data_IF_452804253753
#
_entry.id   IF_452804253753
#
_cell.length_a   1.000
_cell.length_b   1.000
_cell.length_c   1.000
_cell.angle_alpha   90.00
_cell.angle_beta   90.00
_cell.angle_gamma   90.00
#
_symmetry.space_group_name_H-M   'P 1'
#
loop_
_entity.id
_entity.type
_entity.pdbx_description
1 polymer ?
#
# COMPACT_ATOMS: atom_id res chain seq x y z
N UNK A 1 23.57 14.35 2.26
CA UNK A 1 23.59 12.95 2.93
C UNK A 1 22.10 12.96 3.66
N UNK A 2 22.42 13.87 4.35
CA UNK A 2 21.04 14.21 4.94
C UNK A 2 19.95 14.49 4.81
N UNK A 3 19.67 15.20 3.39
CA UNK A 3 18.23 15.09 2.27
C UNK A 3 17.91 13.67 1.75
N UNK A 4 18.46 13.45 1.46
CA UNK A 4 18.31 11.77 0.76
C UNK A 4 17.75 11.11 1.77
N UNK A 5 18.01 10.55 3.11
CA UNK A 5 17.87 9.83 4.15
C UNK A 5 16.04 10.58 3.94
N UNK A 6 16.12 12.24 4.49
CA UNK A 6 14.62 12.05 4.84
C UNK A 6 14.03 12.13 3.53
N UNK A 7 14.22 12.47 2.41
CA UNK A 7 13.79 12.13 0.99
C UNK A 7 13.25 10.91 1.07
N UNK A 8 14.10 9.27 1.80
CA UNK A 8 13.61 8.04 1.41
C UNK A 8 12.28 7.95 2.55
N UNK A 9 12.82 9.07 3.81
CA UNK A 9 11.18 8.65 4.59
C UNK A 9 10.57 9.34 4.51
N UNK A 10 10.57 10.53 3.83
CA UNK A 10 9.16 11.11 3.19
C UNK A 10 8.41 9.87 2.28
N UNK A 11 9.05 9.27 1.30
CA UNK A 11 8.89 8.52 0.08
C UNK A 11 8.16 7.34 0.39
N UNK A 12 8.81 6.67 2.06
CA UNK A 12 8.17 5.67 2.46
C UNK A 12 6.67 6.08 2.55
N UNK A 13 6.52 6.83 3.73
CA UNK A 13 5.08 7.47 4.19
C UNK A 13 4.49 7.66 3.18
N UNK A 14 4.67 8.20 1.50
CA UNK A 14 3.86 8.60 0.81
C UNK A 14 2.92 7.38 0.07
N UNK A 15 4.12 6.17 -0.25
CA UNK A 15 3.84 4.92 -0.51
C UNK A 15 3.25 4.14 0.15
N UNK A 16 3.30 4.47 1.96
CA UNK A 16 2.23 3.71 2.81
C UNK A 16 1.07 4.42 2.80
N UNK A 17 0.73 5.44 2.71
CA UNK A 17 -0.84 6.53 2.25
C UNK A 17 -1.02 5.64 0.98
N UNK A 18 -0.31 5.73 0.26
CA UNK A 18 -0.52 5.49 -1.46
C UNK A 18 -1.52 3.74 -1.22
N UNK A 19 -1.08 2.79 -0.42
CA UNK A 19 -1.22 1.89 0.15
C UNK A 19 -3.16 1.81 1.21
N UNK A 20 -3.00 2.46 1.82
CA UNK A 20 -4.10 2.99 2.47
C UNK A 20 -5.29 3.12 1.77
N UNK A 21 -4.39 3.80 0.59
CA UNK A 21 -5.98 4.54 -0.72
C UNK A 21 -6.37 3.64 -1.66
N UNK A 22 -5.40 2.46 -2.14
CA UNK A 22 -5.87 1.84 -2.74
C UNK A 22 -6.46 0.51 -2.11
N UNK A 23 -5.98 0.20 -0.81
CA UNK A 23 -7.10 -1.22 0.28
C UNK A 23 -8.34 -0.02 0.00
N UNK A 24 -9.23 1.10 0.54
CA UNK A 24 -10.14 1.66 0.59
C UNK A 24 -10.76 1.62 -0.37
N UNK A 25 -10.30 2.04 -2.26
CA UNK A 25 -11.05 1.80 -3.14
C UNK A 25 -10.93 0.24 -3.61
N UNK A 26 -10.15 -0.18 -3.01
CA UNK A 26 -10.71 -1.99 -3.34
C UNK A 26 -11.52 -2.64 -2.41
N UNK A 27 -11.77 -2.00 -1.56
CA UNK A 27 -12.77 -2.43 -0.48
C UNK A 27 -14.38 -1.47 -1.09
N UNK A 28 -14.32 -0.08 -1.14
CA UNK A 28 -15.19 0.40 -1.29
C UNK A 28 -16.06 -0.80 -2.82
N UNK A 29 -15.21 -0.60 -4.17
CA UNK A 29 -15.48 -1.53 -5.42
C UNK A 29 -16.01 -2.53 -4.92
N UNK A 30 -15.36 -3.29 -4.06
CA UNK A 30 -15.59 -5.05 -3.76
C UNK A 30 -17.06 -4.95 -2.92
N UNK A 31 -17.71 -4.08 -2.25
CA UNK A 31 -18.63 -3.95 -1.73
C UNK A 31 -19.34 -3.27 -2.58
N UNK A 32 -19.08 -2.67 -3.58
CA UNK A 32 -20.52 -1.99 -4.46
C UNK A 32 -20.99 -3.45 -5.54
N UNK A 33 -19.43 -3.84 -5.81
CA UNK A 33 -20.03 -5.43 -6.61
C UNK A 33 -20.64 -6.28 -5.79
N UNK A 34 -20.81 -6.38 -4.51
CA UNK A 34 -21.32 -7.43 -3.48
C UNK A 34 -23.02 -7.06 -3.59
N UNK A 35 -22.96 -5.87 -3.17
CA UNK A 35 -24.30 -4.98 -3.55
C UNK A 35 -25.15 -5.21 -4.71
N UNK A 36 -24.68 -5.94 -5.99
CA UNK A 36 -25.18 -5.88 -7.23
C UNK A 36 -25.45 -4.52 -8.11
N UNK A 37 -24.68 -3.05 -7.53
CA UNK A 37 -24.94 -1.86 -7.80
C UNK A 37 -23.75 -1.80 -9.08
N UNK A 38 -23.16 -3.02 -9.91
CA UNK A 38 -22.05 -2.85 -10.84
C UNK A 38 -23.11 -3.98 -11.69
N UNK A 39 -24.19 -3.60 -12.67
CA UNK A 39 -24.99 -4.80 -13.53
C UNK A 39 -23.56 -5.38 -14.51
N UNK A 40 -23.70 -6.62 -14.61
CA UNK A 40 -22.88 -7.95 -15.43
C UNK A 40 -21.74 -8.34 -14.81
N UNK A 41 -21.85 -7.71 -13.17
CA UNK A 41 -20.14 -8.34 -12.75
C UNK A 41 -20.98 -9.60 -11.28
N UNK A 42 -20.38 -10.35 -11.33
CA UNK A 42 -20.43 -11.33 -10.07
C UNK A 42 -19.87 -10.89 -8.90
N UNK A 43 -20.22 -11.40 -8.03
CA UNK A 43 -19.99 -11.54 -6.23
C UNK A 43 -18.55 -12.48 -6.59
N UNK A 44 -17.93 -13.26 -7.30
CA UNK A 44 -16.98 -14.07 -7.44
C UNK A 44 -16.04 -13.04 -7.83
N UNK A 45 -16.42 -12.20 -8.97
CA UNK A 45 -15.23 -11.17 -9.38
C UNK A 45 -15.41 -9.93 -8.06
N UNK A 46 -16.07 -9.78 -7.55
CA UNK A 46 -15.96 -8.61 -6.30
C UNK A 46 -14.86 -9.43 -5.22
N UNK A 47 -15.22 -10.53 -5.28
CA UNK A 47 -14.26 -11.62 -4.18
C UNK A 47 -12.43 -11.20 -4.54
N UNK A 48 -12.55 -11.83 -6.00
CA UNK A 48 -10.77 -11.67 -6.75
C UNK A 48 -10.44 -10.25 -6.77
N UNK A 49 -11.13 -8.91 -6.73
CA UNK A 49 -10.76 -7.66 -6.85
C UNK A 49 -10.65 -7.42 -5.44
N UNK A 50 -11.45 -7.61 -4.46
CA UNK A 50 -10.59 -7.59 -3.15
C UNK A 50 -9.17 -8.02 -2.39
N UNK A 51 -9.56 -8.78 -2.77
CA UNK A 51 -8.14 -10.28 -2.94
C UNK A 51 -7.05 -9.93 -3.59
N UNK A 52 -7.30 -9.27 -4.19
CA UNK A 52 -6.00 -8.26 -5.11
C UNK A 52 -5.74 -7.04 -4.55
N UNK A 53 -6.95 -6.68 -3.99
CA UNK A 53 -6.15 -4.97 -3.18
C UNK A 53 -5.88 -5.20 -1.73
N UNK A 54 -5.91 -6.13 -1.50
CA UNK A 54 -5.59 -6.39 -0.05
C UNK A 54 -4.07 -6.99 -0.38
N UNK A 55 -3.81 -7.86 -1.15
CA UNK A 55 -2.22 -8.08 -1.90
C UNK A 55 -1.69 -7.01 -2.18
N UNK A 56 -1.88 -6.22 -2.86
CA UNK A 56 -1.29 -5.06 -3.34
C UNK A 56 -1.13 -4.19 -2.23
N UNK A 57 -2.44 -3.95 -1.30
CA UNK A 57 -1.64 -3.30 -0.43
C UNK A 57 -0.61 -3.88 0.83
N UNK A 58 -0.81 -5.21 0.94
CA UNK A 58 0.46 -5.54 2.00
C UNK A 58 1.67 -5.30 0.53
N UNK A 59 1.44 -5.73 -0.64
CA UNK A 59 2.71 -5.64 -0.90
C UNK A 59 3.32 -4.38 -0.79
N UNK A 60 2.92 -3.12 -0.98
CA UNK A 60 3.32 -1.29 -1.11
C UNK A 60 3.58 -1.10 0.87
N UNK A 61 2.73 -1.72 1.40
CA UNK A 61 3.11 -1.52 2.72
C UNK A 61 4.37 -2.32 3.18
N UNK A 62 4.77 -3.56 2.64
CA UNK A 62 5.77 -4.43 2.68
C UNK A 62 7.09 -3.38 2.20
N UNK A 63 7.04 -2.82 0.86
CA UNK A 63 7.96 -1.79 0.42
C UNK A 63 8.22 -0.86 1.07
N UNK A 64 7.20 -0.23 1.71
CA UNK A 64 7.39 1.26 2.59
C UNK A 64 8.25 0.48 3.82
N UNK A 65 7.92 -0.47 4.37
CA UNK A 65 8.46 -1.22 5.48
C UNK A 65 10.21 -1.28 5.41
N UNK A 66 10.24 -2.07 4.21
CA UNK A 66 11.78 -1.88 3.77
C UNK A 66 12.60 -0.83 3.68
N UNK A 67 11.91 0.13 3.13
CA UNK A 67 12.69 1.78 2.92
C UNK A 67 13.00 2.01 4.26
N UNK A 68 11.75 2.12 4.94
CA UNK A 68 11.77 2.65 6.38
C UNK A 68 13.56 1.83 7.48
N UNK A 69 13.59 0.31 6.87
CA UNK A 69 14.33 -0.07 7.43
C UNK A 69 16.02 0.16 7.11
N UNK A 70 15.90 0.45 5.66
CA UNK A 70 17.16 0.71 5.15
C UNK A 70 17.29 2.21 5.56
N UNK A 71 16.40 3.20 5.80
CA UNK A 71 16.96 4.18 5.86
C UNK A 71 17.26 4.26 7.53
N UNK A 72 16.63 3.60 8.58
CA UNK A 72 17.55 3.09 9.86
C UNK A 72 18.66 2.72 10.13
N UNK A 73 19.43 1.78 8.84
CA UNK A 73 20.11 1.41 8.66
C UNK A 73 21.12 2.28 8.37
N UNK A 74 21.17 2.76 7.12
CA UNK A 74 21.91 4.09 7.34
C UNK A 74 22.20 5.00 7.95
N UNK A 75 20.93 5.14 9.17
CA UNK A 75 21.00 6.13 10.39
C UNK A 75 21.81 5.69 11.29
N UNK A 76 22.15 4.40 11.66
CA UNK A 76 22.78 3.78 12.54
C UNK A 76 24.08 3.48 11.86
N UNK A 77 24.93 3.54 10.85
CA UNK A 77 25.82 3.37 10.37
C UNK A 77 26.33 4.86 10.04
N UNK A 78 25.89 5.74 10.12
CA UNK A 78 26.08 6.87 10.02
C UNK A 78 26.32 7.64 11.05
N UNK A 79 26.34 7.41 12.03
CA UNK A 79 26.12 7.70 13.36
C UNK A 79 26.85 7.12 14.05
N UNK A 80 27.46 5.84 14.03
CA UNK A 80 28.71 4.81 14.80
C UNK A 80 30.07 5.12 13.88
#
# INVERSE_FOLDING_TARGET
MRRHISFLETSSAVVKMAAWIFLLFGIIGSTYIFLGRIAGKTALEGLVNLCASIFFFFLFYLIAKIADLLVKIINEIHKG
#
